data_IF_438344263822
#
_entry.id   IF_438344263822
#
_cell.length_a   1.000
_cell.length_b   1.000
_cell.length_c   1.000
_cell.angle_alpha   90.00
_cell.angle_beta   90.00
_cell.angle_gamma   90.00
#
_symmetry.space_group_name_H-M   'P 1'
#
loop_
_entity.id
_entity.type
_entity.pdbx_description
1 polymer ?
#
# COMPACT_ATOMS: atom_id res chain seq x y z
N UNK A 1 9.28 7.95 -21.69
CA UNK A 1 8.23 6.92 -21.14
C UNK A 1 7.76 5.93 -20.77
N UNK A 2 8.08 5.04 -19.89
CA UNK A 2 7.84 4.14 -19.97
C UNK A 2 6.66 3.55 -20.35
N UNK A 3 5.90 2.68 -21.56
CA UNK A 3 5.11 2.09 -22.03
C UNK A 3 4.51 0.62 -21.30
N UNK A 4 3.89 0.86 -20.16
CA UNK A 4 2.89 -0.37 -19.74
C UNK A 4 1.96 -0.68 -20.37
N UNK A 5 0.82 -1.73 -19.87
CA UNK A 5 0.21 -2.63 -21.17
C UNK A 5 -1.35 -2.17 -20.04
N UNK A 6 -1.00 -3.03 -18.63
CA UNK A 6 -1.50 -2.81 -18.04
C UNK A 6 -1.78 -2.53 -16.10
N UNK A 7 -0.69 -1.47 -16.55
CA UNK A 7 -0.82 -0.15 -15.57
C UNK A 7 -0.80 1.01 -16.24
N UNK A 8 -1.49 2.32 -15.31
CA UNK A 8 -1.37 3.34 -15.52
C UNK A 8 -0.24 3.86 -14.92
N UNK A 9 0.41 4.98 -15.41
CA UNK A 9 1.69 5.35 -14.44
C UNK A 9 1.65 7.34 -14.90
N UNK A 10 0.89 7.82 -13.50
CA UNK A 10 1.23 9.07 -13.84
C UNK A 10 2.35 9.70 -12.59
N UNK A 11 3.00 10.45 -13.05
CA UNK A 11 3.90 11.46 -11.95
C UNK A 11 3.65 12.67 -12.02
N UNK A 12 2.83 13.61 -11.07
CA UNK A 12 2.44 15.04 -10.64
C UNK A 12 2.65 15.21 -9.21
N UNK A 13 3.37 16.94 -9.29
CA UNK A 13 3.40 17.38 -7.59
C UNK A 13 4.37 16.37 -7.12
N UNK A 14 5.65 15.66 -7.62
CA UNK A 14 6.27 14.37 -6.60
C UNK A 14 5.28 13.42 -6.03
N UNK A 15 4.05 13.01 -6.86
CA UNK A 15 2.95 12.25 -6.22
C UNK A 15 2.85 11.22 -7.21
N UNK A 16 3.68 10.00 -7.13
CA UNK A 16 3.61 8.89 -8.23
C UNK A 16 1.95 8.39 -8.16
N UNK A 17 1.61 8.37 -9.11
CA UNK A 17 0.11 7.49 -9.22
C UNK A 17 -0.11 6.00 -10.09
N UNK A 18 -0.22 5.04 -9.09
CA UNK A 18 0.18 3.51 -10.02
C UNK A 18 -1.39 3.23 -9.93
N UNK A 19 -2.02 2.90 -11.63
CA UNK A 19 -3.34 2.46 -11.33
C UNK A 19 -3.47 0.98 -12.09
N UNK A 20 -3.85 -0.06 -11.52
CA UNK A 20 -4.06 -1.56 -12.31
C UNK A 20 -5.29 -1.02 -13.60
N UNK A 21 -4.43 -1.32 -14.96
CA UNK A 21 -5.80 -1.06 -15.19
C UNK A 21 -6.04 -2.28 -16.65
N UNK A 22 -6.85 -3.09 -16.12
CA UNK A 22 -7.13 -4.29 -16.45
C UNK A 22 -8.81 -4.27 -15.80
N UNK A 23 -9.82 -2.96 -16.36
CA UNK A 23 -10.97 -2.96 -15.41
C UNK A 23 -12.39 -3.79 -16.38
N UNK A 24 -12.01 -4.10 -17.72
CA UNK A 24 -12.75 -5.24 -17.96
C UNK A 24 -13.14 -6.82 -17.73
N UNK A 25 -11.56 -7.31 -17.01
CA UNK A 25 -11.41 -8.16 -15.85
C UNK A 25 -10.98 -7.70 -14.07
N UNK A 26 -11.95 -6.61 -13.84
CA UNK A 26 -11.81 -6.13 -12.40
C UNK A 26 -10.13 -5.92 -11.79
N UNK A 27 -9.39 -5.36 -12.92
CA UNK A 27 -8.15 -5.53 -12.70
C UNK A 27 -7.08 -7.10 -11.73
N UNK A 28 -7.67 -8.11 -12.43
CA UNK A 28 -7.17 -9.18 -12.37
C UNK A 28 -5.91 -8.93 -12.35
N UNK A 29 -4.82 -10.28 -11.70
CA UNK A 29 -3.27 -10.14 -11.82
C UNK A 29 -3.15 -11.05 -12.64
N UNK A 30 -1.92 -10.19 -13.83
CA UNK A 30 -2.09 -11.92 -14.63
C UNK A 30 -0.35 -11.24 -14.61
N UNK A 31 0.18 -12.30 -15.15
CA UNK A 31 1.89 -12.53 -15.41
C UNK A 31 2.15 -10.62 -15.61
N UNK A 32 1.92 -10.50 -16.66
CA UNK A 32 1.98 -8.87 -17.09
C UNK A 32 1.96 -7.82 -16.52
N UNK A 33 1.09 -7.59 -15.65
CA UNK A 33 0.85 -6.94 -14.58
C UNK A 33 1.85 -7.00 -13.35
N UNK A 34 1.54 -8.34 -13.18
CA UNK A 34 2.77 -8.72 -11.69
C UNK A 34 4.10 -8.10 -12.55
N UNK A 35 4.82 -8.47 -13.55
CA UNK A 35 5.73 -7.91 -14.09
C UNK A 35 6.13 -6.43 -14.36
N UNK A 36 4.82 -5.79 -14.46
CA UNK A 36 4.45 -4.51 -15.09
C UNK A 36 5.33 -3.61 -13.45
N UNK A 37 3.93 -4.39 -12.83
CA UNK A 37 4.27 -3.83 -11.01
C UNK A 37 5.03 -3.42 -10.62
N UNK A 38 6.22 -4.90 -10.66
CA UNK A 38 7.47 -4.91 -10.15
C UNK A 38 8.47 -4.05 -10.57
N UNK A 39 8.22 -3.58 -11.89
CA UNK A 39 8.92 -2.51 -12.84
C UNK A 39 8.93 -1.05 -12.21
N UNK A 40 7.79 -0.64 -12.21
CA UNK A 40 7.47 0.65 -12.10
C UNK A 40 7.77 0.65 -10.02
N UNK A 41 7.33 -0.11 -9.57
CA UNK A 41 7.86 -0.17 -7.96
C UNK A 41 8.77 -0.06 -7.75
N UNK A 42 9.82 -1.09 -8.49
CA UNK A 42 11.14 -0.59 -8.45
C UNK A 42 12.00 0.82 -8.81
N UNK A 43 11.34 1.40 -10.04
CA UNK A 43 11.83 2.42 -10.14
C UNK A 43 11.18 3.48 -8.94
N UNK A 44 9.98 4.14 -8.90
CA UNK A 44 8.95 4.70 -7.33
C UNK A 44 10.38 4.59 -6.21
N UNK A 45 10.62 3.24 -6.26
CA UNK A 45 11.46 2.75 -5.05
C UNK A 45 12.85 3.66 -4.90
N UNK A 46 13.65 4.28 -6.10
CA UNK A 46 14.50 4.02 -6.61
C UNK A 46 15.16 5.81 -6.44
N UNK A 47 13.43 6.47 -7.02
CA UNK A 47 13.19 7.70 -7.66
C UNK A 47 13.18 9.10 -6.46
N UNK A 48 14.43 9.62 -5.93
CA UNK A 48 14.26 10.58 -4.94
C UNK A 48 13.17 11.68 -5.24
N UNK A 49 13.03 12.07 -6.26
CA UNK A 49 12.23 13.02 -6.87
C UNK A 49 10.58 12.39 -6.45
N UNK A 50 10.20 11.70 -6.15
CA UNK A 50 8.64 11.38 -5.38
C UNK A 50 8.84 11.02 -3.95
N UNK A 51 7.92 11.62 -3.43
CA UNK A 51 7.27 11.64 -2.38
C UNK A 51 6.68 11.02 -1.94
N UNK A 52 5.60 10.51 -2.35
CA UNK A 52 4.42 9.52 -2.05
C UNK A 52 3.74 8.77 -3.37
N UNK A 53 3.98 7.42 -3.09
CA UNK A 53 3.00 6.62 -3.88
C UNK A 53 1.31 6.39 -3.80
N UNK A 54 0.82 6.10 -4.77
CA UNK A 54 -0.56 5.82 -4.94
C UNK A 54 -0.84 4.86 -5.63
N UNK A 55 -1.20 3.35 -4.59
CA UNK A 55 -1.72 2.64 -5.69
C UNK A 55 -3.29 2.44 -5.82
N UNK A 56 -3.27 2.74 -6.70
CA UNK A 56 -5.03 2.29 -7.39
C UNK A 56 -5.72 1.45 -8.45
N UNK A 57 -6.98 1.02 -8.76
CA UNK A 57 -7.59 0.42 -9.83
C UNK A 57 -8.06 1.62 -11.03
N UNK A 58 -8.15 1.15 -11.81
CA UNK A 58 -8.97 1.95 -13.26
C UNK A 58 -10.47 1.41 -13.04
N UNK A 59 -11.27 2.08 -13.33
CA UNK A 59 -12.90 1.21 -13.52
C UNK A 59 -13.76 1.37 -11.80
N UNK A 60 -14.30 0.34 -11.98
CA UNK A 60 -14.97 -0.15 -10.74
C UNK A 60 -14.61 -1.04 -9.40
N UNK A 61 -13.30 -1.52 -10.02
CA UNK A 61 -12.55 -2.25 -8.67
C UNK A 61 -11.36 -1.93 -8.56
N UNK A 62 -10.57 -1.49 -7.38
CA UNK A 62 -9.02 -1.85 -6.82
C UNK A 62 -8.84 -2.97 -7.80
N UNK A 63 -8.77 -4.40 -7.44
CA UNK A 63 -8.55 -4.97 -7.68
C UNK A 63 -9.40 -6.99 -7.44
N UNK A 64 -9.77 -7.26 -8.31
CA UNK A 64 -10.38 -8.84 -7.99
C UNK A 64 -9.69 -10.29 -7.61
N UNK A 65 -8.17 -9.70 -7.18
CA UNK A 65 -7.08 -11.15 -7.01
C UNK A 65 -6.38 -11.79 -8.47
N UNK A 66 -6.00 -12.64 -8.25
CA UNK A 66 -5.45 -13.37 -9.37
C UNK A 66 -6.12 -13.81 -10.43
N UNK A 67 -5.20 -13.32 -11.52
CA UNK A 67 -6.52 -13.84 -12.86
C UNK A 67 -6.15 -15.43 -13.17
N UNK A 68 -7.28 -16.33 -12.85
CA UNK A 68 -7.38 -17.66 -12.75
C UNK A 68 -8.21 -17.95 -14.28
N UNK A 69 -8.43 -17.39 -15.30
CA UNK A 69 -8.96 -17.26 -16.60
C UNK A 69 -7.58 -17.16 -17.08
N UNK A 70 -6.70 -16.57 -17.09
CA UNK A 70 -5.50 -16.27 -17.80
C UNK A 70 -4.92 -17.37 -17.92
N UNK A 71 -3.89 -17.83 -19.30
CA UNK A 71 -3.04 -18.89 -19.93
C UNK A 71 -1.80 -19.10 -18.93
N UNK A 72 -1.41 -17.69 -18.07
CA UNK A 72 -0.36 -18.30 -17.08
C UNK A 72 0.34 -19.32 -16.62
N UNK A 73 -0.71 -20.04 -16.26
CA UNK A 73 -0.80 -21.40 -15.81
C UNK A 73 0.92 -21.90 -15.97
N UNK A 74 1.01 -21.55 -17.46
CA UNK A 74 2.26 -22.14 -17.59
C UNK A 74 3.42 -21.38 -17.76
N UNK A 75 3.50 -20.25 -16.83
CA UNK A 75 4.68 -19.51 -16.99
C UNK A 75 5.49 -19.84 -15.63
N UNK A 76 4.23 -20.76 -14.26
CA UNK A 76 4.95 -20.88 -13.47
C UNK A 76 4.90 -22.61 -12.97
N UNK A 77 5.88 -23.25 -12.57
CA UNK A 77 5.84 -24.40 -12.31
C UNK A 77 4.71 -24.92 -11.20
N UNK A 78 4.69 -23.87 -10.50
CA UNK A 78 3.26 -24.35 -9.43
C UNK A 78 2.85 -22.85 -8.59
N UNK A 79 1.91 -22.95 -7.46
CA UNK A 79 1.48 -21.78 -6.65
C UNK A 79 2.32 -21.21 -6.29
N UNK A 80 3.56 -21.65 -5.55
CA UNK A 80 4.43 -21.33 -4.51
C UNK A 80 5.64 -20.59 -5.43
N UNK A 81 5.96 -21.50 -7.03
CA UNK A 81 6.80 -20.37 -7.36
C UNK A 81 5.92 -19.33 -7.92
N UNK A 82 4.25 -18.86 -8.13
CA UNK A 82 3.98 -17.61 -8.36
C UNK A 82 4.10 -16.66 -7.65
N UNK A 83 3.63 -17.52 -6.44
CA UNK A 83 3.89 -16.03 -5.09
C UNK A 83 5.34 -15.73 -5.23
N UNK A 84 5.97 -16.57 -4.76
CA UNK A 84 7.63 -16.05 -4.21
C UNK A 84 8.07 -15.22 -5.84
N UNK A 85 8.29 -15.52 -6.92
CA UNK A 85 9.15 -15.00 -8.30
C UNK A 85 8.11 -13.85 -8.27
N UNK A 86 6.50 -13.91 -8.59
CA UNK A 86 5.57 -13.13 -9.10
C UNK A 86 4.92 -11.83 -8.35
N UNK A 87 4.85 -12.30 -7.29
CA UNK A 87 3.76 -11.40 -6.14
C UNK A 87 4.88 -10.77 -5.09
N UNK A 88 5.60 -11.86 -3.99
CA UNK A 88 6.44 -11.19 -3.27
C UNK A 88 7.34 -10.23 -3.68
N UNK A 89 8.28 -10.14 -4.90
CA UNK A 89 8.91 -8.88 -5.11
C UNK A 89 8.24 -7.62 -4.95
N UNK A 90 6.98 -7.39 -5.77
CA UNK A 90 6.24 -5.92 -5.63
C UNK A 90 6.04 -5.84 -3.76
N UNK A 91 5.26 -7.02 -3.15
CA UNK A 91 5.04 -6.53 -1.78
C UNK A 91 6.38 -6.11 -1.12
N UNK A 92 7.62 -6.61 -1.36
CA UNK A 92 8.93 -6.30 -0.65
C UNK A 92 9.24 -4.75 -1.26
N UNK A 93 9.30 -4.34 -2.48
CA UNK A 93 9.03 -2.96 -3.16
C UNK A 93 8.07 -1.91 -1.84
N UNK A 94 7.07 -2.49 -1.78
CA UNK A 94 6.12 -1.18 -0.70
C UNK A 94 6.47 -1.37 0.72
N UNK A 95 6.98 -2.03 0.86
CA UNK A 95 6.92 -2.83 2.33
C UNK A 95 8.62 -1.82 2.25
N UNK A 96 9.42 -1.69 1.31
CA UNK A 96 11.12 -1.08 1.85
C UNK A 96 10.99 0.07 0.99
N UNK A 97 10.02 0.39 0.58
CA UNK A 97 9.59 1.81 -0.25
C UNK A 97 9.97 2.90 1.22
N UNK A 98 11.02 3.76 0.86
CA UNK A 98 11.72 4.67 1.03
C UNK A 98 10.61 5.92 1.40
N UNK A 99 9.53 5.95 0.87
CA UNK A 99 8.18 7.01 1.09
C UNK A 99 6.72 6.15 1.29
N UNK A 100 6.21 7.06 1.58
CA UNK A 100 4.89 6.50 2.03
C UNK A 100 3.76 6.14 0.80
N UNK A 101 3.17 4.92 0.94
CA UNK A 101 2.45 3.79 0.24
C UNK A 101 1.08 4.10 0.20
N UNK A 102 0.21 4.89 -0.12
CA UNK A 102 -1.57 4.91 -0.35
C UNK A 102 -2.40 3.87 -0.88
N UNK A 103 -3.00 3.36 -0.66
CA UNK A 103 -4.03 2.50 -1.25
C UNK A 103 -5.13 3.23 -1.33
N UNK A 104 -5.53 3.34 -2.34
CA UNK A 104 -6.96 4.21 -2.71
C UNK A 104 -7.85 2.95 -3.59
N UNK A 105 -9.12 2.65 -2.80
CA UNK A 105 -9.99 1.45 -3.03
C UNK A 105 -11.11 2.20 -3.34
N UNK A 106 -11.32 1.91 -4.48
CA UNK A 106 -13.06 1.63 -5.33
C UNK A 106 -13.71 0.43 -5.59
N UNK A 107 -15.02 0.22 -5.18
CA UNK A 107 -15.35 -0.97 -5.43
C UNK A 107 -14.94 -2.20 -4.71
N UNK A 108 -14.32 -3.68 -5.12
CA UNK A 108 -13.86 -4.90 -4.75
C UNK A 108 -12.18 -4.67 -4.85
N UNK A 109 -11.47 -5.28 -3.29
CA UNK A 109 -10.16 -5.84 -3.21
C UNK A 109 -10.58 -6.66 -2.79
N UNK A 110 -10.09 -7.73 -3.65
CA UNK A 110 -10.34 -8.95 -3.38
C UNK A 110 -9.11 -10.28 -3.53
N UNK A 111 -8.97 -11.60 -2.47
CA UNK A 111 -7.66 -12.26 -2.53
C UNK A 111 -6.65 -11.01 -2.43
N UNK A 112 -5.80 -12.03 -3.27
CA UNK A 112 -4.27 -11.07 -3.14
C UNK A 112 -4.48 -9.51 -3.38
N UNK A 113 -5.28 -9.00 -4.09
CA UNK A 113 -5.74 -7.81 -4.39
C UNK A 113 -6.09 -6.82 -3.02
N UNK A 114 -6.70 -7.48 -2.05
CA UNK A 114 -7.13 -7.10 -0.78
C UNK A 114 -5.46 -6.96 -0.02
N UNK A 115 -4.89 -8.63 -0.20
CA UNK A 115 -3.60 -7.85 0.32
C UNK A 115 -2.37 -6.61 0.07
N UNK A 116 -2.48 -6.24 -1.42
CA UNK A 116 -1.87 -5.26 -1.96
C UNK A 116 -2.57 -4.06 -1.53
N UNK A 117 -3.91 -3.89 -0.98
CA UNK A 117 -4.39 -2.59 -0.35
C UNK A 117 -3.60 -2.83 1.14
N UNK A 118 -4.08 -3.86 2.37
CA UNK A 118 -3.61 -4.04 3.11
C UNK A 118 -1.83 -3.89 3.48
N UNK A 119 -0.98 -4.17 2.78
CA UNK A 119 0.23 -4.08 2.97
C UNK A 119 0.87 -2.67 2.60
N UNK A 120 0.15 -1.27 1.88
CA UNK A 120 0.33 -0.27 1.98
C UNK A 120 0.00 0.34 3.20
N UNK A 121 0.55 1.41 3.61
CA UNK A 121 0.73 2.64 4.44
C UNK A 121 -0.04 2.78 5.44
N UNK A 122 -1.22 3.23 4.18
CA UNK A 122 -2.16 3.76 4.48
C UNK A 122 -3.42 3.49 3.45
N UNK A 123 -4.82 3.54 4.23
CA UNK A 123 -5.72 3.14 2.93
C UNK A 123 -6.92 3.79 2.73
N UNK A 124 -7.89 4.86 2.07
CA UNK A 124 -8.61 5.46 1.50
C UNK A 124 -9.65 4.63 1.33
N UNK A 125 -10.38 4.60 1.42
CA UNK A 125 -12.02 3.57 0.92
C UNK A 125 -13.05 4.71 0.38
N UNK A 126 -13.67 4.14 -1.00
CA UNK A 126 -14.56 4.85 -1.44
C UNK A 126 -15.67 3.97 -0.33
N UNK A 127 -16.41 4.79 0.11
CA UNK A 127 -18.21 4.47 0.94
C UNK A 127 -18.61 3.24 -0.23
N UNK A 128 -18.42 3.01 -1.08
CA UNK A 128 -18.99 1.90 -1.71
C UNK A 128 -18.15 0.74 -1.97
N UNK A 129 -16.96 0.48 -1.26
CA UNK A 129 -15.66 -0.47 -1.53
C UNK A 129 -15.91 -1.28 -0.19
N UNK A 130 -15.30 -2.51 -0.67
CA UNK A 130 -15.00 -3.43 0.28
C UNK A 130 -14.06 -4.49 0.11
N UNK A 131 -13.51 -5.12 1.48
CA UNK A 131 -12.03 -5.93 1.14
C UNK A 131 -12.88 -7.55 0.84
N UNK A 132 -12.54 -8.26 0.35
CA UNK A 132 -13.35 -10.02 0.37
C UNK A 132 -11.64 -10.94 0.47
N UNK A 133 -11.73 -12.19 1.24
CA UNK A 133 -10.62 -13.38 1.29
C UNK A 133 -11.48 -14.71 0.83
N UNK A 134 -11.85 -14.48 -0.53
CA UNK A 134 -12.79 -15.53 -1.36
C UNK A 134 -11.40 -17.29 -1.08
N UNK A 135 -11.06 -17.24 -0.58
CA UNK A 135 -9.88 -18.11 -0.92
C UNK A 135 -10.55 -19.57 -0.59
N UNK A 136 -11.32 -19.68 0.15
CA UNK A 136 -11.85 -21.32 0.86
C UNK A 136 -13.29 -21.45 0.30
N UNK A 137 -13.61 -20.91 -0.87
CA UNK A 137 -14.68 -20.95 -1.67
C UNK A 137 -14.46 -21.74 -2.64
N UNK A 138 -12.90 -21.81 -3.14
CA UNK A 138 -11.78 -22.79 -4.21
C UNK A 138 -11.08 -23.44 -3.45
N UNK A 139 -10.90 -24.28 -1.99
CA UNK A 139 -10.30 -24.41 -1.18
C UNK A 139 -8.85 -24.57 -0.88
N UNK A 140 -9.13 -22.96 -0.67
CA UNK A 140 -7.29 -22.62 -0.64
C UNK A 140 -7.27 -21.76 0.60
N UNK A 141 -6.28 -21.19 1.10
CA UNK A 141 -6.19 -20.34 1.93
C UNK A 141 -6.02 -18.66 1.66
N UNK A 142 -6.24 -17.51 2.23
CA UNK A 142 -5.46 -16.55 2.27
C UNK A 142 -4.12 -16.23 1.88
N UNK A 143 -3.66 -15.63 0.96
CA UNK A 143 -2.21 -16.02 0.45
C UNK A 143 -1.89 -14.09 0.25
N UNK A 144 -0.39 -13.48 -0.20
CA UNK A 144 0.12 -12.32 -0.18
C UNK A 144 -0.04 -11.91 1.36
N UNK A 145 0.56 -12.62 2.30
CA UNK A 145 0.31 -12.13 4.04
C UNK A 145 -0.40 -12.14 4.24
N UNK A 146 -1.80 -12.08 3.80
CA UNK A 146 -3.65 -11.79 4.36
C UNK A 146 -2.99 -12.05 6.06
N UNK A 147 -2.56 -13.39 6.28
CA UNK A 147 -2.61 -13.95 7.62
C UNK A 147 -2.10 -13.13 8.64
N UNK A 148 -0.60 -12.64 8.30
CA UNK A 148 0.19 -11.83 8.77
C UNK A 148 -0.31 -10.43 9.26
N UNK A 149 -1.22 -9.60 7.72
CA UNK A 149 -1.34 -8.57 7.75
C UNK A 149 -2.78 -8.36 8.86
N UNK A 150 -3.77 -9.14 9.10
CA UNK A 150 -4.74 -9.03 9.28
C UNK A 150 -4.37 -9.34 10.93
N UNK A 151 -3.67 -10.42 11.09
CA UNK A 151 -3.46 -11.08 12.33
C UNK A 151 -2.79 -9.61 13.45
N UNK A 152 -1.92 -8.82 12.46
CA UNK A 152 -1.25 -7.80 13.40
C UNK A 152 -2.49 -6.35 13.18
N UNK A 153 -3.31 -6.88 12.75
CA UNK A 153 -4.03 -5.06 12.55
C UNK A 153 -5.31 -5.83 13.43
N UNK A 154 -5.77 -7.13 13.80
CA UNK A 154 -6.89 -7.16 14.30
C UNK A 154 -6.92 -8.45 15.30
N UNK A 155 -6.02 -8.75 15.62
CA UNK A 155 -5.66 -10.12 16.50
C UNK A 155 -6.25 -11.37 16.05
N UNK A 156 -5.98 -12.25 16.69
CA UNK A 156 -6.46 -13.65 16.04
C UNK A 156 -7.62 -14.05 15.81
N UNK A 157 -9.06 -13.82 16.74
CA UNK A 157 -10.42 -13.92 16.47
C UNK A 157 -10.46 -13.48 15.01
N UNK A 158 -10.70 -11.83 15.14
CA UNK A 158 -11.18 -11.19 14.03
C UNK A 158 -10.35 -11.83 12.62
N UNK A 159 -9.12 -11.77 12.90
CA UNK A 159 -8.43 -12.20 11.77
C UNK A 159 -8.96 -13.64 10.90
N UNK A 160 -8.71 -14.45 12.19
CA UNK A 160 -9.58 -15.84 11.51
C UNK A 160 -10.18 -15.90 10.93
N UNK A 161 -11.44 -15.76 11.48
CA UNK A 161 -13.43 -15.18 11.03
C UNK A 161 -12.77 -14.93 9.55
N UNK A 162 -12.25 -13.64 9.50
CA UNK A 162 -12.38 -13.05 8.13
C UNK A 162 -11.56 -13.57 6.92
N UNK A 163 -10.46 -15.03 7.63
CA UNK A 163 -9.73 -15.34 6.12
C UNK A 163 -10.71 -16.44 6.43
N UNK A 164 -11.45 -16.92 6.77
CA UNK A 164 -12.42 -18.52 6.60
C UNK A 164 -13.94 -18.17 6.46
N UNK A 165 -14.65 -17.38 6.14
CA UNK A 165 -15.95 -16.52 6.33
C UNK A 165 -16.44 -16.55 4.58
N UNK A 166 -15.36 -15.90 4.10
CA UNK A 166 -15.45 -15.33 2.75
C UNK A 166 -16.54 -14.23 2.64
N UNK A 167 -16.34 -13.29 3.63
CA UNK A 167 -17.58 -12.09 3.76
C UNK A 167 -17.07 -11.10 3.21
N UNK A 168 -17.65 -10.16 2.97
CA UNK A 168 -17.40 -8.32 2.46
C UNK A 168 -17.48 -7.72 3.74
N UNK A 169 -16.06 -7.44 3.94
CA UNK A 169 -15.63 -6.11 4.79
C UNK A 169 -15.78 -5.04 3.95
N UNK A 170 -17.40 -4.36 4.12
CA UNK A 170 -17.57 -3.11 3.76
C UNK A 170 -16.94 -1.88 4.63
N UNK A 171 -16.62 -0.70 3.47
CA UNK A 171 -15.32 0.34 4.25
C UNK A 171 -15.98 0.95 5.21
N UNK A 172 -17.05 1.19 5.79
CA UNK A 172 -17.30 1.33 7.13
C UNK A 172 -17.18 0.73 8.21
N UNK A 173 -17.18 -0.75 8.16
CA UNK A 173 -16.30 -1.75 8.60
C UNK A 173 -15.13 -1.98 8.93
N UNK A 174 -14.49 -1.63 7.48
CA UNK A 174 -12.95 -1.91 7.53
C UNK A 174 -12.39 -0.80 8.33
N UNK A 175 -12.96 1.41 8.19
CA UNK A 175 -12.52 2.17 9.18
C UNK A 175 -13.07 1.71 10.22
N UNK A 176 -13.59 1.22 11.31
CA UNK A 176 -14.06 1.07 12.30
C UNK A 176 -13.11 -0.55 12.88
N UNK A 177 -12.50 -1.57 12.39
CA UNK A 177 -11.49 -2.06 12.96
C UNK A 177 -9.77 -2.10 12.58
N UNK A 178 -9.81 -0.56 12.07
CA UNK A 178 -8.43 -0.32 11.50
C UNK A 178 -7.84 -0.80 9.98
N UNK A 179 -8.67 -1.48 9.53
CA UNK A 179 -8.23 -1.96 7.94
C UNK A 179 -8.18 -0.44 6.89
N UNK A 180 -9.29 0.51 7.35
CA UNK A 180 -8.61 1.83 6.43
C UNK A 180 -8.69 3.17 7.11
N UNK A 181 -8.29 3.90 7.19
CA UNK A 181 -7.77 5.09 7.44
C UNK A 181 -8.55 6.25 7.16
N UNK A 182 -9.40 5.96 6.20
CA UNK A 182 -10.30 7.09 5.82
C UNK A 182 -11.71 6.58 4.62
N UNK A 183 -13.05 6.58 5.14
CA UNK A 183 -13.79 6.41 3.76
C UNK A 183 -14.26 8.04 3.95
N UNK A 184 -14.91 7.73 2.08
CA UNK A 184 -14.97 8.76 1.81
C UNK A 184 -16.40 8.30 0.93
N UNK A 185 -16.85 9.80 0.29
CA UNK A 185 -17.93 9.36 -1.07
C UNK A 185 -17.10 8.72 -2.07
N UNK A 186 -17.51 8.05 -3.15
CA UNK A 186 -17.00 7.26 -4.15
C UNK A 186 -16.78 8.11 -4.99
N UNK A 187 -17.49 9.67 -5.51
CA UNK A 187 -17.22 10.14 -6.36
C UNK A 187 -16.04 11.27 -6.10
N UNK A 188 -15.79 11.40 -4.88
CA UNK A 188 -14.84 12.16 -3.98
C UNK A 188 -13.45 11.31 -3.81
N UNK A 189 -13.57 10.17 -4.50
CA UNK A 189 -12.43 9.02 -3.57
C UNK A 189 -11.27 9.49 -4.64
N UNK A 190 -10.90 10.20 -5.70
CA UNK A 190 -9.70 10.21 -6.37
C UNK A 190 -9.32 11.50 -5.62
N UNK A 191 -10.21 12.81 -5.71
CA UNK A 191 -9.54 13.91 -5.11
C UNK A 191 -9.09 13.99 -4.02
N UNK A 192 -9.82 13.23 -2.92
CA UNK A 192 -9.57 13.16 -1.13
C UNK A 192 -8.09 12.43 -1.66
N UNK A 193 -7.91 11.62 -2.14
CA UNK A 193 -6.37 10.94 -2.03
C UNK A 193 -5.42 11.83 -2.40
N UNK A 194 -5.45 12.68 -3.76
CA UNK A 194 -4.64 13.70 -3.54
C UNK A 194 -4.08 14.29 -2.61
N UNK A 195 -5.86 14.94 -2.25
CA UNK A 195 -5.67 16.38 -1.33
C UNK A 195 -4.58 15.25 0.50
N UNK A 196 -5.31 14.10 0.36
CA UNK A 196 -3.99 13.36 1.84
C UNK A 196 -3.08 13.42 1.02
N UNK A 197 -2.57 12.75 -0.04
CA UNK A 197 -1.21 12.65 -0.64
C UNK A 197 -0.13 13.62 -0.62
N UNK A 198 -1.01 15.12 -0.89
CA UNK A 198 0.18 16.47 -1.06
C UNK A 198 -0.01 16.87 0.41
N UNK A 199 -0.91 16.57 1.68
CA UNK A 199 -0.77 16.71 3.36
C UNK A 199 0.26 16.19 3.17
N UNK A 200 0.24 14.81 2.97
CA UNK A 200 1.78 13.77 3.99
C UNK A 200 3.18 14.54 3.08
N UNK A 201 2.85 14.89 1.96
CA UNK A 201 4.41 15.04 1.20
C UNK A 201 5.10 16.49 1.86
N UNK A 202 4.17 17.22 2.34
CA UNK A 202 4.44 18.76 3.07
C UNK A 202 5.49 18.10 4.25
N UNK A 203 5.54 17.20 4.73
CA UNK A 203 6.58 16.74 6.31
C UNK A 203 7.81 16.27 5.47
N UNK A 204 8.59 16.67 6.35
CA UNK A 204 10.02 15.88 5.69
C UNK A 204 10.16 14.56 5.28
N UNK A 205 10.75 14.53 4.59
CA UNK A 205 10.52 12.99 3.21
C UNK A 205 11.41 12.03 4.58
N UNK A 206 12.50 12.84 4.73
CA UNK A 206 13.55 11.91 6.24
C UNK A 206 12.80 11.44 7.05
N UNK A 207 11.98 12.14 7.83
CA UNK A 207 10.77 11.81 8.84
C UNK A 207 10.02 10.50 8.63
N UNK A 208 9.12 10.80 7.70
CA UNK A 208 8.07 10.04 6.82
C UNK A 208 8.94 8.27 6.40
N UNK A 209 10.16 8.92 6.22
CA UNK A 209 10.72 7.63 5.35
C UNK A 209 11.49 6.49 6.86
N UNK A 210 11.80 7.11 7.99
CA UNK A 210 12.44 6.76 8.99
C UNK A 210 11.12 6.36 10.16
N UNK A 211 10.26 6.91 10.39
CA UNK A 211 9.08 6.57 10.67
C UNK A 211 8.89 4.92 10.89
N UNK A 212 8.38 5.25 8.83
CA UNK A 212 8.04 3.93 7.99
C UNK A 212 8.80 2.86 8.76
N UNK A 213 10.24 2.75 8.48
CA UNK A 213 11.28 2.07 8.92
C UNK A 213 11.07 1.33 9.95
N UNK A 214 10.67 1.81 11.34
CA UNK A 214 10.49 2.02 12.57
C UNK A 214 9.20 1.12 12.74
N UNK A 215 7.78 1.63 12.77
CA UNK A 215 7.00 1.02 12.45
C UNK A 215 7.29 -0.58 11.96
N UNK A 216 7.82 -0.23 10.68
CA UNK A 216 7.86 -2.00 9.91
C UNK A 216 8.76 -2.95 11.08
N UNK A 217 9.24 -2.26 11.45
CA UNK A 217 10.38 -3.06 12.66
C UNK A 217 10.04 -3.89 13.90
N UNK A 218 9.11 -3.02 14.56
CA UNK A 218 8.31 -3.53 15.46
C UNK A 218 7.85 -4.95 15.95
N UNK A 219 7.67 -5.20 15.32
CA UNK A 219 7.06 -6.90 15.02
C UNK A 219 8.53 -7.88 15.35
N UNK A 220 9.65 -7.62 15.38
CA UNK A 220 10.88 -8.43 15.47
C UNK A 220 11.83 -7.34 16.55
N UNK A 221 11.26 -6.26 17.74
CA UNK A 221 12.06 -6.06 18.12
C UNK A 221 11.33 -5.50 20.09
N UNK A 222 11.94 -5.67 20.94
CA UNK A 222 11.41 -5.16 22.18
C UNK A 222 11.40 -3.73 22.23
N UNK A 223 10.24 -3.11 22.93
CA UNK A 223 10.26 -1.74 23.31
C UNK A 223 11.92 -1.12 23.58
N UNK A 224 12.65 -1.60 24.55
CA UNK A 224 14.09 -1.32 24.67
C UNK A 224 14.63 -1.19 23.01
N UNK A 225 14.88 -1.88 22.19
CA UNK A 225 15.54 -2.26 20.69
C UNK A 225 14.95 -0.91 20.10
N UNK A 226 13.48 -0.89 19.90
CA UNK A 226 12.56 0.01 19.44
C UNK A 226 13.31 1.40 19.93
N UNK A 227 13.65 1.81 21.15
CA UNK A 227 13.31 3.14 21.99
C UNK A 227 14.70 3.84 21.57
N UNK A 228 16.15 2.72 21.30
CA UNK A 228 17.44 2.80 20.91
C UNK A 228 17.92 3.11 19.52
N UNK A 229 16.47 2.30 18.68
CA UNK A 229 16.57 3.08 17.25
C UNK A 229 16.15 4.01 17.11
N UNK A 230 14.97 4.73 17.57
CA UNK A 230 14.78 5.59 17.58
C UNK A 230 15.73 7.29 18.21
N UNK A 231 16.71 6.81 19.13
CA UNK A 231 17.18 7.63 19.63
C UNK A 231 18.60 8.00 18.24
N UNK A 232 18.99 6.70 17.94
CA UNK A 232 19.91 6.84 16.97
C UNK A 232 19.73 7.40 15.51
N UNK A 233 18.10 7.25 15.49
CA UNK A 233 17.52 8.10 14.11
C UNK A 233 17.50 9.51 14.70
N UNK A 234 17.10 9.96 15.76
CA UNK A 234 17.34 11.25 16.23
C UNK A 234 18.21 11.85 16.51
N UNK A 235 19.14 11.30 16.47
CA UNK A 235 21.05 12.14 16.62
C UNK A 235 21.28 12.14 14.99
N UNK A 236 20.85 11.01 14.19
CA UNK A 236 21.53 11.63 12.37
C UNK A 236 20.54 12.49 12.32
N UNK A 237 18.98 12.76 12.44
CA UNK A 237 18.21 13.92 11.92
C UNK A 237 18.38 15.65 12.66
N UNK A 238 19.01 15.29 13.40
CA UNK A 238 19.27 16.36 14.48
C UNK A 238 20.03 17.44 13.46
N UNK A 239 20.13 18.57 13.03
CA UNK A 239 20.80 19.40 12.50
C UNK A 239 20.51 19.38 11.45
N UNK A 240 20.51 18.73 10.62
CA UNK A 240 20.13 18.67 9.34
C UNK A 240 19.24 20.25 8.46
N UNK A 241 19.01 20.12 7.42
CA UNK A 241 18.49 21.14 6.58
C UNK A 241 16.76 21.35 7.16
N UNK A 242 16.05 19.75 7.23
CA UNK A 242 14.86 19.88 7.48
C UNK A 242 14.83 19.83 8.70
N UNK A 243 15.07 20.04 9.83
CA UNK A 243 14.98 19.80 11.13
C UNK A 243 15.49 21.03 11.40
N UNK A 244 16.30 21.80 11.21
CA UNK A 244 16.49 23.40 11.79
C UNK A 244 15.34 23.95 11.06
N UNK A 245 15.11 24.06 9.27
CA UNK A 245 13.99 24.64 8.72
C UNK A 245 12.39 24.22 9.52
N UNK A 246 12.73 23.34 9.95
CA UNK A 246 11.24 22.78 10.76
C UNK A 246 11.18 23.48 12.92
N UNK A 247 12.52 23.47 12.97
CA UNK A 247 12.28 24.05 14.27
C UNK A 247 11.90 26.08 14.31
N UNK A 248 13.23 26.75 13.31
CA UNK A 248 12.74 27.93 12.50
C UNK A 248 11.23 27.90 12.61
N UNK A 249 10.49 27.34 11.50
CA UNK A 249 9.64 27.92 11.15
C UNK A 249 8.42 27.74 12.50
N UNK A 250 8.61 26.64 13.13
CA UNK A 250 8.06 26.55 14.53
C UNK A 250 7.92 27.70 15.70
N UNK A 251 9.14 28.17 15.21
CA UNK A 251 9.85 29.73 16.00
C UNK A 251 8.67 30.69 15.72
N UNK A 252 8.39 30.73 14.26
CA UNK A 252 8.58 31.97 13.53
C UNK A 252 7.06 31.65 13.25
N UNK A 253 6.13 30.66 13.44
CA UNK A 253 4.47 30.16 13.21
C UNK A 253 4.47 30.63 12.27
N UNK A 254 5.23 29.96 11.33
CA UNK A 254 4.85 29.61 9.73
C UNK A 254 4.89 28.42 9.25
N UNK A 255 4.37 28.24 8.14
CA UNK A 255 4.83 26.92 7.61
C UNK A 255 6.22 26.54 7.05
N UNK A 256 6.61 25.26 7.32
CA UNK A 256 8.06 24.76 7.04
C UNK A 256 8.04 24.37 5.36
N UNK A 257 9.42 24.58 4.66
CA UNK A 257 9.66 24.06 3.80
C UNK A 257 11.14 23.53 3.31
N UNK A 258 10.22 22.11 4.11
CA UNK A 258 11.27 21.07 3.82
C UNK A 258 11.63 20.49 2.10
N UNK A 259 12.32 20.55 2.38
CA UNK A 259 13.44 19.46 0.89
C UNK A 259 12.84 18.29 0.46
#
# INVERSE_FOLDING_TARGET
>A
MHKFQTINYHLEENIATVSLNRPEKLNAMDFKMLSELKSITDIIKNDDSIKCMILRGEGRAFCAGADLSSGDKKKWENTEEALNKGYLPIFQNIIQMPKPVISSIRGAAAGIGSAYSMVCDLTIMSNKSYLLQPFSNIGLIPDGGSHWLLYNTLGYKLAYQIAIENERIYADECLKIGLANKVVDDQKLEEETIIWAKKIIKQSSQSLMNSKKIMRAIHNKSFIEIYKLESSIQKQLQGSFDNLEGVNAFLDKREPKFK
#
